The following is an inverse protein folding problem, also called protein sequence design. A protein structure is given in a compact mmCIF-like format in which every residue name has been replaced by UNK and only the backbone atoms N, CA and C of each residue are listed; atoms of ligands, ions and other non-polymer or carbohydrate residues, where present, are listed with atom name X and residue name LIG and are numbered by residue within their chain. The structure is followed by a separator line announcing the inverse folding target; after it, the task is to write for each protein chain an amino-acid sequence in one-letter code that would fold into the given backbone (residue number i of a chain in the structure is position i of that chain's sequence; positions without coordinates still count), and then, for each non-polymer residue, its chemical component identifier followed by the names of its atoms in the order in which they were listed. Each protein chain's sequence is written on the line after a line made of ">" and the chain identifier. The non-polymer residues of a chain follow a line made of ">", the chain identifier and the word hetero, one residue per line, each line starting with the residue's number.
data_IF_473792069449
#
_entry.id   IF_473792069449
#
_cell.length_a   1.000
_cell.length_b   1.000
_cell.length_c   1.000
_cell.angle_alpha   90.00
_cell.angle_beta   90.00
_cell.angle_gamma   90.00
#
_symmetry.space_group_name_H-M   'P 1'
#
loop_
_entity.id
_entity.type
_entity.pdbx_description
1 polymer ?
#
# COMPACT_ATOMS: atom_id res chain seq x y z
N UNK A 1 -2.59 -2.36 8.04
CA UNK A 1 -3.38 -1.68 7.71
C UNK A 1 -2.93 -0.02 8.15
N UNK A 2 -3.13 0.89 7.81
CA UNK A 2 -2.55 2.59 8.14
C UNK A 2 -3.94 3.40 7.64
N UNK A 3 -4.02 4.19 8.40
CA UNK A 3 -4.99 5.26 8.22
C UNK A 3 -4.46 6.86 7.11
N UNK A 4 -4.50 6.80 6.24
CA UNK A 4 -3.99 7.92 5.41
C UNK A 4 -5.36 8.63 4.72
N UNK A 5 -4.68 10.07 4.40
CA UNK A 5 -5.84 11.40 4.13
C UNK A 5 -4.72 11.22 3.11
N UNK A 6 -5.34 11.49 1.48
CA UNK A 6 -5.10 12.13 0.24
C UNK A 6 -4.52 13.49 0.44
N UNK A 7 -3.80 13.89 0.38
CA UNK A 7 -3.07 15.35 0.15
C UNK A 7 -3.04 15.68 -1.31
N UNK A 8 -2.90 15.08 -2.56
CA UNK A 8 -3.00 15.53 -3.59
C UNK A 8 -4.07 14.35 -4.68
N UNK A 9 -4.84 14.77 -5.32
CA UNK A 9 -5.65 13.74 -6.11
C UNK A 9 -6.76 14.26 -6.39
N UNK A 10 -7.89 13.50 -6.78
CA UNK A 10 -9.47 13.83 -6.94
C UNK A 10 -9.94 14.76 -5.11
N UNK A 11 -10.71 15.72 -5.60
CA UNK A 11 -11.28 16.29 -4.37
C UNK A 11 -11.68 16.04 -3.35
N UNK A 12 -13.07 14.77 -4.22
CA UNK A 12 -13.81 13.90 -3.25
C UNK A 12 -12.68 12.99 -2.48
N UNK A 13 -11.64 12.94 -2.60
CA UNK A 13 -10.87 11.98 -2.11
C UNK A 13 -9.92 12.74 -0.79
N UNK A 14 -10.12 13.89 -0.98
CA UNK A 14 -9.11 14.84 0.35
C UNK A 14 -9.66 15.26 1.41
N UNK A 15 -9.02 15.33 2.36
CA UNK A 15 -9.64 15.76 3.48
C UNK A 15 -9.99 14.60 4.48
N UNK A 16 -10.59 13.24 3.64
CA UNK A 16 -10.86 12.46 4.20
C UNK A 16 -10.00 11.32 4.55
N UNK A 17 -10.10 10.47 5.54
CA UNK A 17 -9.35 9.45 6.66
C UNK A 17 -9.93 8.19 5.51
N UNK A 18 -8.90 7.44 4.60
CA UNK A 18 -9.34 6.11 4.37
C UNK A 18 -8.14 5.03 4.82
N UNK A 19 -8.52 4.05 4.98
CA UNK A 19 -7.82 2.58 5.37
C UNK A 19 -6.97 2.25 3.60
N UNK A 20 -5.39 2.78 3.82
CA UNK A 20 -4.83 2.22 3.19
C UNK A 20 -3.73 0.75 3.67
N UNK A 21 -3.18 0.19 2.28
CA UNK A 21 -1.80 -0.64 2.72
C UNK A 21 -1.04 -0.25 1.92
N UNK A 22 0.50 -0.47 2.57
CA UNK A 22 1.59 -0.10 2.27
C UNK A 22 2.24 -0.93 1.64
N UNK A 23 2.41 -0.58 0.12
CA UNK A 23 2.67 -2.12 -0.91
C UNK A 23 4.28 -2.09 -1.32
N UNK A 24 5.02 -1.15 -0.97
CA UNK A 24 6.27 -0.50 -1.27
C UNK A 24 6.93 0.32 -0.27
N UNK A 25 8.29 0.26 0.33
CA UNK A 25 8.67 0.84 1.18
C UNK A 25 10.00 0.51 0.94
N UNK A 26 10.85 1.94 1.02
CA UNK A 26 12.60 2.08 1.00
C UNK A 26 13.43 1.93 2.01
N UNK A 27 12.49 1.35 3.51
CA UNK A 27 13.30 1.15 4.46
C UNK A 27 13.11 -0.77 4.02
N UNK A 28 14.92 -1.71 4.36
CA UNK A 28 14.80 -2.60 4.05
C UNK A 28 14.15 -3.14 5.74
N UNK A 29 13.57 -4.30 5.39
CA UNK A 29 12.64 -5.39 6.50
C UNK A 29 13.26 -6.76 6.49
N UNK A 30 13.18 -7.72 7.35
CA UNK A 30 13.93 -8.68 7.11
C UNK A 30 12.91 -9.69 7.24
N UNK A 31 12.84 -10.53 6.24
CA UNK A 31 12.29 -11.57 5.76
C UNK A 31 12.43 -12.80 6.62
N UNK A 32 11.42 -13.71 6.89
CA UNK A 32 12.08 -15.05 7.51
C UNK A 32 13.03 -15.97 7.08
N UNK A 33 13.67 -15.74 5.99
CA UNK A 33 14.50 -16.28 5.32
C UNK A 33 15.76 -15.57 5.73
N UNK A 34 15.80 -14.09 6.58
CA UNK A 34 17.27 -13.71 6.21
C UNK A 34 17.60 -12.89 5.10
N UNK A 35 16.44 -12.64 4.12
CA UNK A 35 16.40 -11.77 2.66
C UNK A 35 16.27 -10.38 3.32
N UNK A 36 16.68 -9.26 3.17
CA UNK A 36 16.26 -7.51 3.05
C UNK A 36 16.06 -7.20 1.82
N UNK A 37 14.43 -7.27 1.63
CA UNK A 37 14.25 -6.21 0.27
C UNK A 37 13.94 -4.99 1.00
N UNK A 38 13.89 -4.15 -0.27
CA UNK A 38 13.67 -2.37 -0.41
C UNK A 38 13.10 -2.50 -1.45
N UNK A 39 12.54 -1.58 -1.52
CA UNK A 39 12.01 -0.86 -2.52
C UNK A 39 12.83 0.67 -3.11
N UNK A 40 12.68 1.10 -4.04
CA UNK A 40 12.80 2.54 -4.98
C UNK A 40 12.40 3.70 -4.29
N UNK A 41 10.85 3.11 -4.36
CA UNK A 41 9.91 4.62 -3.23
C UNK A 41 8.80 3.60 -2.36
N UNK A 42 8.58 4.76 -1.75
CA UNK A 42 7.15 4.19 -0.56
C UNK A 42 6.06 5.02 -1.49
N UNK A 43 5.27 3.22 -1.39
CA UNK A 43 3.73 3.64 -2.40
C UNK A 43 2.67 2.93 -1.33
N UNK A 44 1.41 3.12 -1.47
CA UNK A 44 0.38 2.73 -1.00
C UNK A 44 -0.80 2.45 -1.40
N UNK A 45 -1.76 1.66 -1.20
CA UNK A 45 -2.90 1.52 -2.33
C UNK A 45 -3.92 1.77 -1.13
N UNK A 46 -5.22 2.26 -1.79
CA UNK A 46 -6.22 2.84 -0.57
C UNK A 46 -7.37 1.39 -0.74
N UNK A 47 -7.54 0.72 0.34
CA UNK A 47 -8.94 -0.13 0.74
C UNK A 47 -9.62 -0.11 1.15
N UNK A 48 -10.54 -1.32 1.07
CA UNK A 48 -11.96 -1.10 1.87
C UNK A 48 -11.77 -1.75 3.36
N UNK A 49 -12.31 -1.49 4.07
CA UNK A 49 -12.56 -2.49 5.74
C UNK A 49 -12.65 -3.96 5.75
N UNK A 50 -12.84 -4.64 4.50
CA UNK A 50 -12.92 -6.20 3.83
C UNK A 50 -11.69 -6.54 3.58
N UNK A 51 -10.51 -5.26 3.09
CA UNK A 51 -8.97 -5.55 2.21
C UNK A 51 -9.01 -5.75 1.02
N UNK A 52 -10.18 -5.52 0.42
CA UNK A 52 -10.52 -5.18 -0.93
C UNK A 52 -9.68 -3.52 -1.81
N UNK A 53 -9.15 -3.75 -2.66
CA UNK A 53 -8.74 -2.86 -3.20
C UNK A 53 -9.52 -1.78 -4.15
N UNK A 54 -9.92 -0.44 -4.11
CA UNK A 54 -11.02 0.65 -4.35
C UNK A 54 -10.58 0.99 -5.58
N UNK A 55 -9.32 0.19 -6.32
CA UNK A 55 -8.73 0.52 -7.52
C UNK A 55 -8.72 -0.39 -8.38
N UNK A 56 -9.01 -0.12 -9.65
CA UNK A 56 -9.11 -0.99 -10.74
C UNK A 56 -8.05 -2.09 -11.32
N UNK A 57 -6.40 -0.79 -11.11
CA UNK A 57 -4.72 -1.62 -11.34
C UNK A 57 -3.84 -0.67 -9.93
N UNK A 58 -3.30 -1.73 -10.12
CA UNK A 58 -1.96 -1.36 -9.45
C UNK A 58 -0.93 -1.08 -10.49
N UNK A 59 -0.02 0.31 -9.76
CA UNK A 59 1.14 0.47 -10.86
C UNK A 59 2.06 -0.32 -10.39
N UNK A 60 3.14 -1.01 -10.70
CA UNK A 60 4.59 -1.28 -10.42
C UNK A 60 4.70 -2.64 -9.03
N UNK A 61 5.58 -2.83 -8.99
CA UNK A 61 5.63 -4.01 -8.30
C UNK A 61 4.91 -4.38 -6.73
N UNK A 62 4.75 -5.09 -6.42
CA UNK A 62 4.00 -5.24 -4.93
C UNK A 62 4.88 -6.57 -3.85
N UNK A 63 5.24 -5.46 -2.84
CA UNK A 63 5.76 -7.04 -1.64
C UNK A 63 4.88 -8.35 -1.90
N UNK A 64 5.21 -9.28 -1.39
CA UNK A 64 4.68 -10.92 -1.80
C UNK A 64 3.58 -10.69 -0.38
N UNK A 65 3.96 -10.29 0.79
CA UNK A 65 3.16 -10.05 1.96
C UNK A 65 2.15 -8.96 1.84
N UNK A 66 2.00 -8.11 0.92
CA UNK A 66 1.11 -7.31 0.18
C UNK A 66 0.11 -8.11 -0.68
N UNK A 67 0.87 -8.52 -1.53
CA UNK A 67 -0.08 -9.65 -2.34
C UNK A 67 -1.42 -10.40 -1.49
N UNK A 68 -0.98 -10.87 -0.71
CA UNK A 68 -2.06 -12.27 -0.07
C UNK A 68 -2.91 -11.06 0.27
N UNK A 69 -2.64 -9.81 0.61
CA UNK A 69 -3.94 -9.31 1.49
C UNK A 69 -4.39 -8.38 0.32
N UNK A 70 -4.24 -8.00 -0.74
CA UNK A 70 -4.49 -7.54 -1.91
C UNK A 70 -5.44 -8.38 -3.29
N UNK A 71 -5.25 -9.45 -3.08
CA UNK A 71 -6.20 -10.73 -4.00
C UNK A 71 -7.68 -10.26 -4.14
#
# INVERSE_FOLDING_TARGET
>A
MVMATVKKGKPELRKKIHPAAVIQQRKSYQRKHGMFPYFEDNAGVIVNNKGEIKVSAIAGLVAKECADFIA
#
